data_IF_255442057782
#
_entry.id   IF_255442057782
#
_cell.length_a   1.000
_cell.length_b   1.000
_cell.length_c   1.000
_cell.angle_alpha   90.00
_cell.angle_beta   90.00
_cell.angle_gamma   90.00
#
_symmetry.space_group_name_H-M   'P 1'
#
loop_
_entity.id
_entity.type
_entity.pdbx_description
1 polymer ?
#
# COMPACT_ATOMS: atom_id res chain seq x y z
N UNK A 1 2.33 -30.06 -4.39
CA UNK A 1 3.65 -28.53 -4.71
C UNK A 1 2.45 -27.81 -4.17
N UNK A 2 3.01 -26.82 -2.96
CA UNK A 2 2.03 -25.50 -2.60
C UNK A 2 2.88 -24.30 -3.86
N UNK A 3 1.66 -23.67 -4.74
CA UNK A 3 1.91 -22.53 -5.42
C UNK A 3 2.33 -21.39 -4.54
N UNK A 4 3.67 -21.07 -4.84
CA UNK A 4 3.90 -19.66 -4.24
C UNK A 4 3.68 -18.35 -5.19
N UNK A 5 2.55 -18.64 -5.90
CA UNK A 5 1.79 -17.37 -6.49
C UNK A 5 0.83 -16.64 -5.37
N UNK A 6 1.17 -16.24 -4.47
CA UNK A 6 0.39 -15.69 -3.36
C UNK A 6 1.15 -13.84 -3.67
N UNK A 7 1.28 -12.99 -4.59
CA UNK A 7 1.65 -12.09 -4.27
C UNK A 7 1.11 -11.07 -3.16
N UNK A 8 0.48 -11.17 -1.93
CA UNK A 8 -0.46 -10.63 -1.27
C UNK A 8 0.28 -9.73 -0.65
N UNK A 9 1.50 -9.63 -0.57
CA UNK A 9 2.29 -8.56 0.93
C UNK A 9 2.89 -7.61 -0.23
N UNK A 10 3.59 -7.16 -1.21
CA UNK A 10 3.67 -6.26 -1.89
C UNK A 10 2.82 -5.11 -2.36
N UNK A 11 1.60 -5.74 -3.09
CA UNK A 11 0.47 -5.03 -2.62
C UNK A 11 -0.09 -4.13 -2.08
N UNK A 12 0.28 -4.99 -0.38
CA UNK A 12 -0.25 -4.26 0.61
C UNK A 12 0.66 -3.09 0.83
N UNK A 13 1.95 -2.85 0.74
CA UNK A 13 2.86 -2.20 0.91
C UNK A 13 2.51 -0.86 0.06
N UNK A 14 2.19 -1.18 -1.60
CA UNK A 14 1.61 -0.22 -2.08
C UNK A 14 0.48 0.62 -1.81
N UNK A 15 -0.58 -0.13 -1.27
CA UNK A 15 -1.92 0.23 -0.63
C UNK A 15 -1.99 1.17 0.55
N UNK A 16 -1.33 0.64 1.07
CA UNK A 16 -1.14 1.68 2.63
C UNK A 16 -0.01 2.71 2.44
N UNK A 17 0.93 2.46 1.59
CA UNK A 17 1.76 4.41 1.06
C UNK A 17 1.13 4.46 0.04
N UNK A 18 0.49 4.45 -0.76
CA UNK A 18 -1.00 5.23 -1.70
C UNK A 18 -1.88 6.05 -0.46
N UNK A 19 -2.17 5.25 0.30
CA UNK A 19 -3.38 5.97 1.36
C UNK A 19 -2.93 7.11 2.30
N UNK A 20 -1.58 6.78 3.00
CA UNK A 20 -1.06 7.27 3.98
C UNK A 20 -0.18 8.92 3.11
N UNK A 21 0.00 8.56 1.91
CA UNK A 21 0.49 9.59 0.70
C UNK A 21 -1.07 10.79 0.83
N UNK A 22 -2.23 10.29 0.34
CA UNK A 22 -3.36 10.90 0.47
C UNK A 22 -3.86 11.19 1.49
N UNK A 23 -4.07 10.55 2.68
CA UNK A 23 -4.61 10.69 4.03
C UNK A 23 -3.97 12.25 4.92
N UNK A 24 -2.71 11.40 4.90
CA UNK A 24 -1.52 12.14 5.90
C UNK A 24 -0.49 13.22 5.21
N UNK A 25 -0.25 13.33 4.02
CA UNK A 25 0.63 14.02 3.16
C UNK A 25 -0.15 15.10 2.37
N UNK A 26 -0.96 15.21 2.39
CA UNK A 26 -2.18 15.72 0.80
C UNK A 26 -2.05 15.47 -0.25
N UNK A 27 -1.32 14.21 -0.82
CA UNK A 27 -0.95 14.34 -2.26
C UNK A 27 -2.21 13.86 -3.02
N UNK A 28 -2.11 14.46 -4.33
CA UNK A 28 -2.89 13.77 -4.87
C UNK A 28 -2.79 12.60 -5.43
N UNK A 29 -3.62 12.03 -5.71
CA UNK A 29 -4.10 10.28 -6.24
C UNK A 29 -3.29 9.90 -7.17
N UNK A 30 -2.95 10.79 -8.07
CA UNK A 30 -1.88 10.25 -9.65
C UNK A 30 -0.54 10.13 -9.26
N UNK A 31 0.27 11.17 -8.27
CA UNK A 31 1.27 11.84 -7.54
C UNK A 31 1.57 10.45 -6.71
N UNK A 32 0.42 10.25 -5.34
CA UNK A 32 0.61 9.83 -4.41
C UNK A 32 0.88 7.71 -5.13
N UNK A 33 0.12 7.19 -5.83
CA UNK A 33 -0.19 5.97 -6.92
C UNK A 33 1.29 5.50 -7.58
N UNK A 34 1.69 7.32 -8.49
CA UNK A 34 2.97 6.78 -9.03
C UNK A 34 4.36 6.62 -7.89
N UNK A 35 4.08 6.80 -6.68
CA UNK A 35 5.19 6.93 -5.54
C UNK A 35 5.10 5.46 -5.32
N UNK A 36 3.55 5.04 -4.89
CA UNK A 36 3.75 4.31 -3.59
C UNK A 36 3.50 2.61 -4.79
N UNK A 37 3.79 2.36 -6.15
CA UNK A 37 4.10 1.32 -6.88
C UNK A 37 5.71 0.99 -6.67
N UNK A 38 6.27 1.69 -6.21
CA UNK A 38 8.02 1.91 -5.84
C UNK A 38 7.96 0.50 -4.40
N UNK A 39 7.20 0.77 -3.64
CA UNK A 39 7.18 -0.35 -2.80
C UNK A 39 6.09 -1.43 -3.25
N UNK A 40 5.13 -1.69 -3.95
CA UNK A 40 4.84 -2.68 -3.99
C UNK A 40 4.82 -3.15 -5.64
N UNK A 41 6.18 -2.95 -6.12
CA UNK A 41 6.29 -3.55 -7.14
C UNK A 41 7.31 -4.62 -7.55
N UNK A 42 6.33 -5.52 -7.83
CA UNK A 42 7.37 -7.22 -8.47
C UNK A 42 8.31 -6.54 -9.77
N UNK A 43 9.36 -6.29 -9.02
CA UNK A 43 11.03 -6.46 -9.68
C UNK A 43 10.61 -5.91 -11.40
N UNK A 44 9.94 -4.40 -10.68
CA UNK A 44 10.13 -3.41 -11.89
C UNK A 44 8.95 -3.66 -13.20
N UNK A 45 7.73 -4.29 -12.58
CA UNK A 45 6.37 -4.48 -13.80
C UNK A 45 5.21 -3.96 -12.94
N UNK A 46 4.55 -2.62 -13.33
CA UNK A 46 3.58 -2.54 -12.76
C UNK A 46 2.62 -3.62 -12.36
N UNK A 47 2.05 -3.60 -11.17
CA UNK A 47 0.44 -4.44 -11.09
C UNK A 47 -0.45 -4.17 -12.23
N UNK A 48 -0.88 -5.66 -12.80
CA UNK A 48 -2.33 -5.01 -13.32
C UNK A 48 -3.11 -4.48 -12.66
N UNK A 49 -3.81 -3.36 -13.57
CA UNK A 49 -5.21 -2.50 -12.34
C UNK A 49 -6.40 -3.55 -11.87
N UNK A 50 -6.43 -5.25 -12.63
CA UNK A 50 -7.20 -5.15 -12.14
C UNK A 50 -7.19 -6.23 -10.77
N UNK A 51 -5.78 -6.56 -10.63
CA UNK A 51 -5.56 -7.46 -8.98
C UNK A 51 -5.41 -6.14 -8.02
N UNK A 52 -4.58 -4.91 -7.91
CA UNK A 52 -5.01 -3.68 -7.28
C UNK A 52 -6.40 -3.80 -6.98
N UNK A 53 -7.29 -3.50 -7.76
CA UNK A 53 -8.78 -3.30 -7.87
C UNK A 53 -9.87 -4.10 -6.74
N UNK A 54 -9.47 -5.88 -7.03
CA UNK A 54 -9.62 -6.56 -6.06
C UNK A 54 -9.11 -7.02 -5.46
N UNK A 55 -7.85 -6.36 -4.50
CA UNK A 55 -6.98 -6.14 -3.40
C UNK A 55 -7.63 -5.02 -2.29
N UNK A 56 -8.18 -3.83 -3.40
CA UNK A 56 -8.67 -2.82 -2.60
C UNK A 56 -9.86 -3.15 -1.86
N UNK A 57 -10.69 -4.05 -2.80
CA UNK A 57 -12.04 -4.64 -2.06
C UNK A 57 -12.20 -5.48 -0.95
N UNK A 58 -10.36 -5.92 -0.87
CA UNK A 58 -10.36 -6.56 0.66
C UNK A 58 -9.50 -6.01 1.47
N UNK A 59 -10.11 -4.98 2.12
CA UNK A 59 -9.65 -4.09 3.19
C UNK A 59 -9.21 -5.08 4.47
N UNK A 60 -9.62 -6.26 4.65
CA UNK A 60 -9.66 -6.51 5.94
C UNK A 60 -7.78 -7.29 5.83
N UNK A 61 -7.28 -7.48 4.63
CA UNK A 61 -5.84 -7.96 4.22
C UNK A 61 -4.80 -7.12 4.15
N UNK A 62 -5.44 -5.78 4.61
CA UNK A 62 -4.10 -4.43 4.39
C UNK A 62 -4.72 -3.92 5.22
N UNK A 63 -5.62 -4.49 6.29
CA UNK A 63 -5.93 -3.54 7.69
C UNK A 63 -6.71 -2.39 7.37
N UNK A 64 -6.67 -2.13 6.47
CA UNK A 64 -7.30 -0.42 6.06
C UNK A 64 -9.60 -0.46 6.16
N UNK A 65 -9.42 -1.86 7.38
CA UNK A 65 -10.61 -1.74 7.75
C UNK A 65 -10.57 -2.12 9.55
N UNK A 66 -9.65 -1.10 10.34
CA UNK A 66 -9.79 -0.66 11.15
C UNK A 66 -8.98 0.74 11.45
N UNK A 67 -9.66 1.53 11.92
CA UNK A 67 -8.83 2.88 12.44
C UNK A 67 -7.85 3.05 12.99
N UNK A 68 -7.87 2.27 14.35
CA UNK A 68 -6.76 1.91 14.86
C UNK A 68 -5.65 1.60 14.51
N UNK A 69 -5.81 0.47 13.44
CA UNK A 69 -4.34 0.34 12.63
C UNK A 69 -4.20 0.85 11.49
N UNK A 70 -5.08 1.32 10.95
CA UNK A 70 -4.61 2.76 9.74
C UNK A 70 -4.15 3.81 11.10
N UNK A 71 -4.25 4.08 12.12
CA UNK A 71 -3.66 5.19 12.60
C UNK A 71 -2.00 4.48 12.88
N UNK A 72 -1.93 2.98 13.50
CA UNK A 72 -0.43 2.75 13.46
C UNK A 72 0.27 2.96 12.38
N UNK A 73 -0.12 2.61 11.31
CA UNK A 73 0.18 2.24 9.69
C UNK A 73 0.88 3.94 9.54
N UNK A 74 0.43 4.74 9.95
CA UNK A 74 0.60 6.17 9.63
C UNK A 74 1.78 6.67 10.69
N UNK A 75 1.30 6.25 11.78
CA UNK A 75 2.67 6.59 12.82
C UNK A 75 3.82 5.75 12.58
N UNK A 76 3.88 4.73 12.05
CA UNK A 76 5.26 4.05 11.68
C UNK A 76 6.34 4.43 10.42
N UNK A 77 5.13 5.15 9.56
CA UNK A 77 5.80 5.42 8.14
C UNK A 77 6.40 7.35 8.48
N UNK A 78 5.48 7.65 9.56
CA UNK A 78 5.97 9.08 9.97
C UNK A 78 7.52 8.85 10.91
N UNK A 79 7.43 7.83 11.89
CA UNK A 79 8.65 7.77 12.23
C UNK A 79 9.83 7.69 11.02
N UNK A 80 9.68 6.65 10.46
CA UNK A 80 10.74 6.09 9.12
C UNK A 80 10.99 7.61 8.62
N UNK A 81 10.03 8.57 8.25
CA UNK A 81 10.30 9.41 7.40
C UNK A 81 11.15 10.46 8.45
N UNK A 82 10.62 10.57 9.36
CA UNK A 82 11.61 11.53 10.18
C UNK A 82 12.82 11.07 11.10
N UNK A 83 13.50 9.76 10.64
CA UNK A 83 14.78 9.53 10.78
C UNK A 83 15.99 9.43 10.05
N UNK A 84 15.50 10.70 8.67
CA UNK A 84 16.21 11.68 8.12
C UNK A 84 17.27 12.59 8.43
#
# INVERSE_FOLDING_TARGET
MRDTDHPTYPIAGEIILEGYLLRVRGWGRKAARQYACVVGGHHGTPPDKSKIDEEKNRKTNVGLDSEAWISVQDKLIDFVADMS
#
